data_IF_731148376002
#
_entry.id   IF_731148376002
#
_cell.length_a   1.000
_cell.length_b   1.000
_cell.length_c   1.000
_cell.angle_alpha   90.00
_cell.angle_beta   90.00
_cell.angle_gamma   90.00
#
_symmetry.space_group_name_H-M   'P 1'
#
loop_
_entity.id
_entity.type
_entity.pdbx_description
1 polymer ?
#
# COMPACT_ATOMS: atom_id res chain seq x y z
N UNK A 1 -38.56 -12.96 -35.24
CA UNK A 1 -38.97 -11.63 -35.69
C UNK A 1 -40.82 -11.83 -35.75
N UNK A 2 -40.98 -10.60 -36.44
CA UNK A 2 -42.28 -11.14 -37.26
C UNK A 2 -43.29 -9.86 -35.69
N UNK A 3 -42.95 -9.14 -34.86
CA UNK A 3 -43.35 -8.99 -33.10
C UNK A 3 -42.99 -7.31 -33.26
N UNK A 4 -42.61 -6.91 -34.56
CA UNK A 4 -42.00 -5.06 -34.42
C UNK A 4 -41.43 -5.10 -32.87
N UNK A 5 -40.42 -5.83 -32.79
CA UNK A 5 -39.44 -6.05 -32.16
C UNK A 5 -38.22 -6.82 -32.18
N UNK A 6 -36.73 -5.85 -31.45
CA UNK A 6 -35.37 -6.58 -31.50
C UNK A 6 -35.61 -8.03 -30.87
N UNK A 7 -34.52 -8.74 -31.76
CA UNK A 7 -34.83 -10.05 -31.09
C UNK A 7 -34.40 -10.96 -29.69
N UNK A 8 -33.96 -9.54 -28.75
CA UNK A 8 -33.33 -9.74 -27.18
C UNK A 8 -34.23 -10.63 -26.48
N UNK A 9 -33.91 -11.69 -25.76
CA UNK A 9 -34.91 -12.61 -24.93
C UNK A 9 -35.67 -11.51 -24.03
N UNK A 10 -36.70 -12.11 -23.68
CA UNK A 10 -37.65 -10.98 -22.93
C UNK A 10 -38.65 -11.64 -21.71
N UNK A 11 -38.72 -11.19 -21.03
CA UNK A 11 -39.25 -11.88 -19.29
C UNK A 11 -40.77 -12.12 -19.74
N UNK A 12 -41.28 -13.33 -19.74
CA UNK A 12 -42.80 -13.71 -19.42
C UNK A 12 -43.43 -13.42 -18.23
N UNK A 13 -45.09 -13.82 -18.76
CA UNK A 13 -45.52 -13.03 -17.91
C UNK A 13 -46.64 -12.36 -18.49
N UNK A 14 -47.08 -11.39 -17.15
CA UNK A 14 -48.28 -10.00 -17.05
C UNK A 14 -48.61 -9.46 -15.86
N UNK A 15 -49.40 -8.42 -15.85
CA UNK A 15 -49.47 -7.79 -14.58
C UNK A 15 -48.02 -6.79 -13.52
N UNK A 16 -46.87 -7.08 -14.27
CA UNK A 16 -46.27 -6.54 -13.89
C UNK A 16 -45.30 -5.73 -15.24
N UNK A 17 -44.36 -4.05 -14.56
CA UNK A 17 -44.35 -3.78 -15.44
C UNK A 17 -42.45 -4.43 -15.83
N UNK A 18 -42.87 -5.55 -15.23
CA UNK A 18 -41.03 -6.49 -15.72
C UNK A 18 -41.08 -6.91 -16.97
N UNK A 19 -42.58 -7.61 -17.02
CA UNK A 19 -42.89 -8.69 -18.21
C UNK A 19 -42.53 -7.86 -19.53
N UNK A 20 -41.59 -8.19 -20.65
CA UNK A 20 -42.12 -8.04 -21.96
C UNK A 20 -40.72 -6.99 -21.80
N UNK A 21 -39.58 -6.89 -20.94
CA UNK A 21 -38.93 -6.52 -20.96
C UNK A 21 -37.69 -7.30 -21.27
N UNK A 22 -36.84 -6.61 -21.94
CA UNK A 22 -35.40 -7.00 -22.47
C UNK A 22 -34.30 -7.44 -21.20
N UNK A 23 -34.56 -9.16 -21.24
CA UNK A 23 -33.42 -9.75 -20.39
C UNK A 23 -31.87 -10.41 -20.79
N UNK A 24 -31.54 -11.34 -19.84
CA UNK A 24 -30.28 -11.74 -20.32
C UNK A 24 -28.72 -11.23 -21.32
N UNK A 25 -29.49 -10.34 -22.25
CA UNK A 25 -28.68 -9.53 -22.70
C UNK A 25 -27.34 -8.54 -21.91
N UNK A 26 -26.19 -8.33 -21.98
CA UNK A 26 -25.40 -7.85 -21.61
C UNK A 26 -25.69 -6.25 -21.60
N UNK A 27 -26.37 -5.73 -22.71
CA UNK A 27 -26.55 -4.95 -23.06
C UNK A 27 -28.36 -4.48 -22.40
N UNK A 28 -28.92 -5.09 -21.59
CA UNK A 28 -30.22 -5.19 -21.02
C UNK A 28 -30.25 -4.76 -19.81
N UNK A 29 -30.96 -3.89 -18.62
CA UNK A 29 -30.90 -3.48 -17.96
C UNK A 29 -31.27 -4.68 -16.75
N UNK A 30 -30.80 -4.95 -15.79
CA UNK A 30 -30.57 -6.39 -15.13
C UNK A 30 -30.26 -7.73 -15.82
N UNK A 31 -29.65 -7.49 -16.77
CA UNK A 31 -29.35 -8.39 -17.62
C UNK A 31 -27.63 -8.55 -16.89
N UNK A 32 -26.79 -10.21 -17.21
CA UNK A 32 -25.84 -10.64 -17.16
C UNK A 32 -24.77 -10.14 -17.79
N UNK A 33 -23.10 -9.54 -17.14
CA UNK A 33 -22.11 -8.88 -17.65
C UNK A 33 -21.71 -9.48 -19.01
N UNK A 34 -21.12 -9.39 -20.07
CA UNK A 34 -20.76 -9.89 -20.65
C UNK A 34 -18.95 -10.05 -20.26
N UNK A 35 -18.18 -11.47 -20.48
CA UNK A 35 -16.92 -11.55 -19.39
C UNK A 35 -16.87 -11.36 -18.13
N UNK A 36 -18.17 -12.24 -17.28
CA UNK A 36 -18.35 -11.73 -15.83
C UNK A 36 -16.95 -12.08 -14.96
N UNK A 37 -16.90 -11.43 -13.92
CA UNK A 37 -15.45 -11.58 -13.20
C UNK A 37 -15.79 -13.29 -12.25
N UNK A 38 -14.64 -14.15 -12.67
CA UNK A 38 -14.56 -14.92 -11.75
C UNK A 38 -14.04 -15.60 -10.82
N UNK A 39 -13.40 -16.35 -10.17
CA UNK A 39 -13.08 -16.72 -9.52
C UNK A 39 -11.40 -16.50 -9.63
N UNK A 40 -11.58 -17.59 -10.55
CA UNK A 40 -10.39 -18.72 -11.21
C UNK A 40 -9.80 -17.56 -12.02
N UNK A 41 -9.64 -16.08 -11.91
CA UNK A 41 -8.99 -15.44 -12.96
C UNK A 41 -7.38 -15.77 -12.01
N UNK A 42 -6.31 -15.45 -12.59
CA UNK A 42 -4.91 -15.55 -12.27
C UNK A 42 -4.62 -14.31 -11.55
N UNK A 43 -4.99 -14.39 -10.10
CA UNK A 43 -4.39 -13.59 -9.08
C UNK A 43 -2.51 -13.17 -9.00
N UNK A 44 -1.98 -14.31 -9.01
CA UNK A 44 -0.67 -14.69 -8.41
C UNK A 44 0.50 -14.86 -9.76
N UNK A 45 1.70 -14.22 -9.65
CA UNK A 45 2.51 -14.30 -10.36
C UNK A 45 3.60 -14.93 -10.05
N UNK A 46 4.05 -16.03 -10.52
CA UNK A 46 5.57 -17.07 -9.56
C UNK A 46 6.25 -15.53 -10.55
N UNK A 47 7.66 -15.46 -9.46
CA UNK A 47 8.98 -14.76 -9.84
C UNK A 47 9.69 -15.46 -9.78
N UNK A 48 10.68 -15.43 -10.09
CA UNK A 48 11.86 -16.69 -9.94
C UNK A 48 12.68 -16.03 -8.75
N UNK A 49 13.44 -16.52 -8.10
CA UNK A 49 13.78 -16.52 -6.52
C UNK A 49 14.99 -15.50 -6.43
N UNK A 50 15.70 -15.74 -7.64
CA UNK A 50 17.19 -15.05 -8.44
C UNK A 50 16.66 -13.85 -8.13
N UNK A 51 15.39 -13.53 -9.34
CA UNK A 51 15.23 -12.53 -9.67
C UNK A 51 15.00 -11.38 -8.60
N UNK A 52 13.56 -12.16 -7.38
CA UNK A 52 13.35 -11.28 -6.64
C UNK A 52 14.52 -10.89 -5.40
N UNK A 53 15.65 -11.85 -5.22
CA UNK A 53 16.44 -11.53 -4.41
C UNK A 53 17.63 -10.33 -4.80
N UNK A 54 17.78 -10.34 -6.31
CA UNK A 54 18.50 -9.65 -6.89
C UNK A 54 17.97 -7.71 -7.00
N UNK A 55 16.51 -7.70 -7.52
CA UNK A 55 15.57 -6.37 -6.90
C UNK A 55 16.12 -5.99 -5.38
N UNK A 56 15.88 -7.03 -4.32
CA UNK A 56 16.08 -6.88 -3.02
C UNK A 56 16.83 -5.69 -2.51
N UNK A 57 18.75 -6.73 -3.15
CA UNK A 57 19.82 -6.33 -3.14
C UNK A 57 19.92 -4.87 -3.72
N UNK A 58 19.46 -4.43 -4.73
CA UNK A 58 19.66 -3.20 -5.57
C UNK A 58 18.44 -2.47 -4.78
N UNK A 59 17.74 -2.48 -3.87
CA UNK A 59 16.82 -2.00 -3.14
C UNK A 59 17.36 -1.51 -2.34
N UNK A 60 18.56 -2.28 -1.29
CA UNK A 60 19.79 -2.39 -0.31
C UNK A 60 20.29 -1.06 -0.66
N UNK A 61 20.93 -1.47 -1.89
CA UNK A 61 22.36 -0.54 -2.37
C UNK A 61 21.63 0.83 -2.58
N UNK A 62 20.28 1.06 -3.31
CA UNK A 62 20.06 2.44 -3.29
C UNK A 62 19.23 2.83 -2.32
N UNK A 63 19.15 2.19 -0.94
CA UNK A 63 18.92 2.69 0.58
C UNK A 63 20.51 3.74 0.75
N UNK A 64 21.36 3.59 0.26
CA UNK A 64 23.20 3.62 0.72
C UNK A 64 23.25 5.08 0.21
N UNK A 65 22.18 5.28 -1.26
CA UNK A 65 22.33 6.60 -2.03
C UNK A 65 21.53 7.96 -1.77
N UNK A 66 22.32 9.36 -0.99
CA UNK A 66 21.39 9.92 -0.86
C UNK A 66 20.42 10.59 -2.23
N UNK A 67 20.98 10.89 -2.56
CA UNK A 67 20.64 11.74 -4.48
C UNK A 67 19.44 10.46 -4.71
N UNK A 68 19.55 9.25 -4.67
CA UNK A 68 18.02 8.17 -5.01
C UNK A 68 16.95 8.56 -3.53
N UNK A 69 17.45 9.01 -2.76
CA UNK A 69 16.29 8.89 -1.37
C UNK A 69 15.94 10.20 -1.40
N UNK A 70 16.87 11.37 -2.02
CA UNK A 70 16.30 12.71 -1.86
C UNK A 70 15.42 12.68 -3.37
N UNK A 71 15.70 11.67 -3.96
CA UNK A 71 14.69 11.47 -5.02
C UNK A 71 13.57 11.05 -5.54
N UNK A 72 13.44 10.48 -4.61
CA UNK A 72 12.10 9.55 -3.78
C UNK A 72 10.72 10.53 -3.23
N UNK A 73 11.73 11.71 -2.24
CA UNK A 73 10.98 12.74 -2.14
C UNK A 73 11.26 12.40 -0.73
N UNK A 74 12.33 12.04 0.07
CA UNK A 74 12.22 12.03 1.60
C UNK A 74 13.31 13.23 1.97
N UNK A 75 12.82 13.66 2.83
CA UNK A 75 13.93 14.80 3.54
C UNK A 75 15.34 14.40 4.23
N UNK A 76 16.25 14.54 3.90
CA UNK A 76 17.47 13.73 5.24
C UNK A 76 18.62 14.62 4.83
N UNK A 77 17.86 16.13 4.60
CA UNK A 77 19.19 17.09 4.61
C UNK A 77 20.37 17.68 5.54
N UNK A 78 19.16 17.17 7.25
CA UNK A 78 20.06 17.41 8.06
C UNK A 78 20.84 15.94 8.68
N UNK A 79 20.42 15.13 8.44
CA UNK A 79 20.83 14.04 8.48
C UNK A 79 22.03 13.49 8.64
N UNK A 80 22.85 13.16 9.26
CA UNK A 80 24.14 13.19 9.24
C UNK A 80 25.21 12.01 8.04
N UNK A 81 24.37 10.96 7.65
CA UNK A 81 24.68 10.15 7.30
C UNK A 81 23.69 9.41 6.03
N UNK A 82 23.79 9.02 5.21
CA UNK A 82 22.79 7.57 4.44
C UNK A 82 23.97 6.04 4.18
N UNK A 83 23.68 5.72 4.11
CA UNK A 83 22.48 4.65 5.74
C UNK A 83 22.74 5.15 6.78
N UNK A 84 21.80 5.39 7.84
CA UNK A 84 21.83 5.90 8.99
C UNK A 84 22.31 4.60 10.13
N UNK A 85 23.25 3.97 10.32
CA UNK A 85 23.69 3.79 11.52
C UNK A 85 23.72 3.69 12.95
N UNK A 86 22.63 3.13 13.45
CA UNK A 86 22.65 3.50 15.31
C UNK A 86 23.01 2.13 16.11
N UNK A 87 23.37 2.87 17.01
CA UNK A 87 23.86 1.82 18.06
C UNK A 87 22.42 0.63 18.65
N UNK A 88 23.19 -0.88 18.75
CA UNK A 88 21.76 -1.60 19.64
C UNK A 88 21.03 -1.28 20.81
N UNK A 89 21.25 -0.91 21.35
CA UNK A 89 20.77 -0.05 21.93
C UNK A 89 19.10 0.49 21.83
N UNK A 90 19.21 1.19 20.84
CA UNK A 90 17.75 1.30 20.31
C UNK A 90 16.62 0.42 20.26
N UNK A 91 17.41 -1.43 20.30
CA UNK A 91 15.86 -1.98 20.02
C UNK A 91 16.08 -1.86 20.85
N UNK A 92 15.79 -1.90 22.33
CA UNK A 92 15.53 -1.47 23.98
C UNK A 92 14.06 -0.78 24.06
N UNK A 93 13.95 0.29 23.53
CA UNK A 93 12.95 1.49 23.44
C UNK A 93 11.89 0.12 23.72
N UNK A 94 11.06 1.13 24.85
CA UNK A 94 9.89 0.30 25.28
C UNK A 94 8.73 1.59 24.46
N UNK A 95 8.79 2.77 25.07
CA UNK A 95 7.67 3.75 24.94
C UNK A 95 7.97 4.68 23.58
N UNK A 96 7.10 4.82 23.12
CA UNK A 96 7.19 5.42 22.04
C UNK A 96 7.57 6.90 22.14
N UNK A 97 7.44 7.55 23.42
CA UNK A 97 8.48 9.08 23.77
C UNK A 97 9.72 8.55 23.69
N UNK A 98 10.17 7.71 24.15
CA UNK A 98 11.41 7.79 23.32
C UNK A 98 12.08 7.40 22.24
N UNK A 99 11.40 7.05 21.57
CA UNK A 99 11.34 6.87 20.04
C UNK A 99 11.36 7.89 19.22
N UNK A 100 10.66 8.95 19.49
CA UNK A 100 10.08 10.72 18.96
C UNK A 100 11.20 11.16 18.82
N UNK A 101 11.85 11.27 20.67
CA UNK A 101 13.38 11.87 21.47
C UNK A 101 14.81 11.49 20.46
N UNK A 102 14.70 9.78 19.66
CA UNK A 102 15.37 9.43 19.12
C UNK A 102 15.07 10.01 18.10
N UNK A 103 14.83 10.20 16.95
CA UNK A 103 14.08 10.47 15.78
C UNK A 103 14.89 12.07 15.77
N UNK A 104 14.23 12.90 16.45
CA UNK A 104 14.85 14.11 16.07
C UNK A 104 16.20 14.14 16.76
N UNK A 105 17.14 13.98 17.59
CA UNK A 105 18.50 13.84 18.06
C UNK A 105 19.00 13.31 17.01
N UNK A 106 18.84 12.17 15.70
CA UNK A 106 19.31 11.93 14.86
C UNK A 106 18.83 12.31 13.46
N UNK A 107 17.92 14.12 14.02
CA UNK A 107 17.80 14.74 12.69
C UNK A 107 16.93 13.94 11.42
N UNK A 108 16.02 12.79 11.59
CA UNK A 108 15.20 12.42 10.97
C UNK A 108 13.56 12.62 11.51
N UNK A 109 13.15 13.53 11.66
CA UNK A 109 11.95 14.10 12.54
C UNK A 109 11.40 14.78 11.46
N UNK A 110 12.23 15.57 10.22
CA UNK A 110 11.62 16.47 9.33
C UNK A 110 10.92 15.73 8.42
N UNK A 111 11.23 14.58 7.87
CA UNK A 111 10.90 13.21 6.84
C UNK A 111 9.52 12.85 7.66
N UNK A 112 9.27 12.69 9.22
CA UNK A 112 8.39 12.15 9.48
C UNK A 112 7.17 13.22 9.71
N UNK A 113 7.38 14.55 10.10
CA UNK A 113 6.35 15.79 10.17
C UNK A 113 5.74 15.82 8.96
N UNK A 114 6.93 15.82 8.02
CA UNK A 114 6.31 15.55 6.25
C UNK A 114 4.84 14.70 5.93
N UNK A 115 5.18 13.59 6.53
CA UNK A 115 4.30 12.54 6.29
C UNK A 115 2.79 12.85 7.07
N UNK A 116 3.26 13.53 8.56
CA UNK A 116 1.84 13.84 8.99
C UNK A 116 1.11 14.83 8.69
N UNK A 117 1.88 15.90 8.02
CA UNK A 117 1.06 16.84 7.32
C UNK A 117 0.38 16.46 5.77
N UNK A 118 0.91 15.15 4.76
CA UNK A 118 0.96 15.00 3.79
C UNK A 118 -0.82 13.64 4.33
N UNK A 119 -0.60 13.59 5.58
CA UNK A 119 -2.35 12.50 5.64
C UNK A 119 -3.50 13.54 5.10
N UNK A 120 -4.55 13.13 4.24
CA UNK A 120 -5.79 13.13 3.72
C UNK A 120 -6.58 11.83 2.95
N UNK A 121 -8.18 12.44 3.34
CA UNK A 121 -8.71 11.58 2.69
C UNK A 121 -8.79 11.16 1.31
N UNK A 122 -8.66 9.82 1.02
CA UNK A 122 -8.64 9.32 -0.63
C UNK A 122 -9.23 9.86 -1.19
N UNK A 123 -9.02 10.28 -2.75
CA UNK A 123 -10.01 10.75 -3.94
C UNK A 123 -10.79 9.18 -3.99
N UNK A 124 -11.78 9.45 -4.81
CA UNK A 124 -13.21 8.45 -4.81
C UNK A 124 -13.78 7.35 -3.99
N UNK A 125 -14.03 6.14 -4.85
CA UNK A 125 -14.97 5.66 -4.39
C UNK A 125 -14.07 4.15 -3.10
N UNK A 126 -12.93 4.32 -3.21
CA UNK A 126 -11.66 4.01 -2.16
C UNK A 126 -12.21 3.98 -0.89
N UNK A 127 -12.90 5.29 -0.40
CA UNK A 127 -13.40 6.08 0.72
C UNK A 127 -14.35 4.53 1.52
N UNK A 128 -14.88 4.60 0.75
CA UNK A 128 -15.99 3.51 1.34
C UNK A 128 -15.62 1.80 1.28
N UNK A 129 -14.34 1.63 0.85
CA UNK A 129 -14.23 0.48 0.65
C UNK A 129 -12.47 -0.14 1.46
N UNK A 130 -12.86 1.43 3.11
CA UNK A 130 -11.97 0.71 4.03
C UNK A 130 -10.36 1.38 3.43
N UNK A 131 -10.21 2.03 2.69
CA UNK A 131 -9.12 2.81 2.39
C UNK A 131 -8.57 3.89 2.09
N UNK A 132 -9.93 4.99 3.34
CA UNK A 132 -10.28 6.06 3.42
C UNK A 132 -8.74 7.18 3.36
N UNK A 133 -8.04 7.21 4.25
CA UNK A 133 -6.84 7.93 4.24
C UNK A 133 -5.56 7.31 3.58
N UNK A 134 -4.70 8.39 3.18
CA UNK A 134 -3.77 7.73 2.32
C UNK A 134 -2.66 9.13 2.99
N UNK A 135 -1.36 8.31 3.18
CA UNK A 135 -0.14 9.56 3.28
C UNK A 135 1.06 8.76 2.72
N UNK A 136 2.07 10.16 2.63
CA UNK A 136 3.35 9.82 2.69
C UNK A 136 3.79 8.72 3.05
N UNK A 137 5.21 7.99 2.95
CA UNK A 137 6.09 7.27 3.73
C UNK A 137 7.08 7.65 3.98
N UNK A 138 7.62 7.31 5.73
CA UNK A 138 8.47 8.10 6.25
C UNK A 138 9.67 6.63 6.19
N UNK A 139 10.75 7.21 7.48
CA UNK A 139 11.66 6.23 7.52
C UNK A 139 11.64 4.98 7.57
N UNK A 140 12.53 3.99 7.04
CA UNK A 140 12.29 2.35 7.12
C UNK A 140 13.08 2.16 8.52
N UNK A 141 13.26 1.20 9.81
CA UNK A 141 13.76 1.33 10.52
C UNK A 141 14.12 -0.30 10.67
N UNK A 142 15.72 -1.17 10.22
CA UNK A 142 15.66 -2.34 9.78
C UNK A 142 16.15 -2.51 11.38
N UNK A 143 15.90 -3.96 11.81
CA UNK A 143 16.20 -4.52 13.78
C UNK A 143 16.66 -6.06 13.41
N UNK A 144 17.51 -6.79 14.44
CA UNK A 144 17.74 -7.67 14.44
C UNK A 144 16.56 -8.12 15.05
N UNK A 145 16.74 -8.25 16.36
CA UNK A 145 16.09 -8.62 17.39
C UNK A 145 14.85 -7.74 18.31
N UNK A 146 13.59 -8.12 18.25
CA UNK A 146 12.52 -6.98 19.06
C UNK A 146 12.59 -7.05 20.38
N UNK A 147 13.01 -6.39 21.00
CA UNK A 147 12.98 -6.25 22.64
C UNK A 147 11.76 -5.33 22.63
N UNK A 148 10.80 -5.10 21.98
CA UNK A 148 9.95 -3.91 22.58
C UNK A 148 9.99 -2.45 20.92
N UNK A 149 11.21 -2.62 20.26
CA UNK A 149 11.40 -1.48 19.29
C UNK A 149 10.11 -1.71 18.55
N UNK A 150 9.35 -2.67 17.78
CA UNK A 150 8.09 -2.54 16.97
C UNK A 150 7.53 -1.79 18.10
N UNK A 151 6.65 -1.94 19.37
CA UNK A 151 5.85 -1.53 20.21
C UNK A 151 6.26 -0.01 19.86
N UNK A 152 7.21 0.69 19.98
CA UNK A 152 7.68 1.61 20.24
C UNK A 152 7.23 2.74 19.31
N UNK A 153 8.01 2.17 18.16
CA UNK A 153 8.10 2.88 16.81
C UNK A 153 6.44 2.87 15.90
N UNK A 154 5.49 1.72 16.02
CA UNK A 154 4.42 1.37 15.29
C UNK A 154 3.55 2.58 15.39
N UNK A 155 3.07 3.15 16.03
CA UNK A 155 2.47 4.45 16.14
C UNK A 155 2.76 6.05 15.54
N UNK A 156 3.95 5.77 15.35
CA UNK A 156 4.66 7.00 14.96
C UNK A 156 4.22 7.16 13.23
N UNK A 157 3.49 7.91 12.74
CA UNK A 157 2.94 7.77 11.47
C UNK A 157 4.41 8.01 10.40
N UNK A 158 4.32 7.30 9.37
CA UNK A 158 5.12 6.51 8.22
C UNK A 158 6.15 6.08 8.16
N UNK A 159 6.22 5.55 9.62
CA UNK A 159 7.71 4.97 10.06
C UNK A 159 7.12 3.03 9.62
N UNK A 160 8.55 2.33 9.10
CA UNK A 160 8.30 1.06 8.91
C UNK A 160 9.25 0.42 9.19
N UNK A 161 8.83 -0.94 10.57
CA UNK A 161 9.85 -1.91 11.06
C UNK A 161 9.76 -2.98 10.25
N UNK A 162 11.49 -3.39 9.69
CA UNK A 162 11.96 -4.23 9.02
C UNK A 162 12.93 -5.36 10.04
N UNK A 163 12.43 -7.06 10.35
CA UNK A 163 13.53 -7.53 10.33
C UNK A 163 14.54 -7.81 9.76
N UNK A 164 15.71 -8.07 9.68
CA UNK A 164 16.74 -8.12 8.77
C UNK A 164 16.53 -9.28 7.80
N UNK A 165 16.11 -10.32 8.69
CA UNK A 165 15.65 -12.16 8.14
C UNK A 165 14.65 -12.06 7.41
N UNK A 166 13.67 -11.16 7.35
CA UNK A 166 12.37 -10.49 6.10
C UNK A 166 12.64 -9.42 5.66
N UNK A 167 13.31 -9.01 5.08
CA UNK A 167 13.14 -7.77 4.06
C UNK A 167 12.19 -7.73 3.07
N UNK A 168 11.59 -6.94 3.06
CA UNK A 168 10.62 -6.19 1.82
C UNK A 168 10.86 -5.61 0.93
N UNK A 169 10.99 -6.45 -0.55
CA UNK A 169 10.80 -5.07 -1.76
C UNK A 169 9.99 -3.77 -1.89
N UNK A 170 8.59 -4.10 -1.07
CA UNK A 170 7.39 -3.25 -1.05
C UNK A 170 7.53 -2.36 -0.14
N UNK A 171 8.64 -2.43 0.99
CA UNK A 171 9.13 -1.46 2.01
C UNK A 171 10.21 -0.69 1.73
N UNK A 172 11.19 -1.42 1.28
CA UNK A 172 12.36 -0.95 0.52
C UNK A 172 12.20 0.06 -0.16
#
# INVERSE_FOLDING_TARGET
TGRAVARIPRVRGGGTHRSGQGAFGNMCRGGRMFGPTRIWRRWHRKINLNQRRYALCSAIAASGVPALVMAKGHQISELPEVPMVVNDGVQNYKKTKEAVKFLRSIKAWSDVEKVYRTKRFRAGKGKMRNRRRIMKRGPVIVYNKDNGLTRAFRNIPGITMLNVSKLNLLKL
#
